data_IF_661944376075
#
_entry.id   IF_661944376075
#
_cell.length_a   1.000
_cell.length_b   1.000
_cell.length_c   1.000
_cell.angle_alpha   90.00
_cell.angle_beta   90.00
_cell.angle_gamma   90.00
#
_symmetry.space_group_name_H-M   'P 1'
#
loop_
_entity.id
_entity.type
_entity.pdbx_description
1 polymer ?
#
# COMPACT_ATOMS: atom_id res chain seq x y z
N UNK A 1 8.17 21.87 -1.92
CA UNK A 1 7.43 22.06 -3.21
C UNK A 1 5.73 21.41 -3.08
N UNK A 2 4.85 21.93 -3.33
CA UNK A 2 3.84 22.12 -3.50
C UNK A 2 3.51 21.10 -4.84
N UNK A 3 2.87 20.10 -4.73
CA UNK A 3 2.88 18.67 -5.13
C UNK A 3 1.49 19.42 -6.46
N UNK A 4 1.97 19.35 -7.79
CA UNK A 4 0.52 19.46 -8.88
C UNK A 4 -0.28 18.17 -9.16
N UNK A 5 -0.96 18.35 -8.32
CA UNK A 5 -1.97 17.26 -8.26
C UNK A 5 -2.91 16.90 -9.45
N UNK A 6 -2.35 16.20 -10.14
CA UNK A 6 -3.14 15.38 -11.54
C UNK A 6 -4.31 14.77 -11.38
N UNK A 7 -4.37 14.38 -10.20
CA UNK A 7 -5.70 13.50 -9.83
C UNK A 7 -7.07 14.42 -9.14
N UNK A 8 -8.09 14.05 -10.21
CA UNK A 8 -9.51 15.12 -9.13
C UNK A 8 -9.58 14.68 -7.51
N UNK A 9 -9.01 13.42 -7.28
CA UNK A 9 -9.34 12.74 -5.63
C UNK A 9 -8.02 12.36 -5.11
N UNK A 10 -7.92 12.19 -4.08
CA UNK A 10 -6.70 11.04 -3.65
C UNK A 10 -7.16 9.53 -4.21
N UNK A 11 -5.58 8.81 -4.04
CA UNK A 11 -6.06 7.31 -4.38
C UNK A 11 -7.15 6.76 -3.06
N UNK A 12 -7.22 7.20 -2.25
CA UNK A 12 -7.78 7.17 -0.75
C UNK A 12 -9.44 7.10 -1.41
N UNK A 13 -9.69 8.37 -1.52
CA UNK A 13 -10.83 8.98 -1.78
C UNK A 13 -12.12 8.14 -3.33
N UNK A 14 -10.77 7.96 -4.26
CA UNK A 14 -11.36 7.06 -5.61
C UNK A 14 -11.16 5.51 -5.24
N UNK A 15 -10.29 4.89 -4.81
CA UNK A 15 -10.62 3.40 -3.90
C UNK A 15 -12.04 3.89 -2.91
N UNK A 16 -12.69 4.16 -2.31
CA UNK A 16 -13.50 3.77 -1.42
C UNK A 16 -14.46 4.40 -1.93
N UNK A 17 -14.29 5.29 -2.77
CA UNK A 17 -15.85 5.59 -3.98
C UNK A 17 -15.83 4.21 -4.84
N UNK A 18 -14.70 3.63 -5.55
CA UNK A 18 -15.26 2.70 -6.57
C UNK A 18 -15.85 1.18 -5.52
N UNK A 19 -14.94 1.28 -4.29
CA UNK A 19 -14.84 0.05 -3.76
C UNK A 19 -16.15 -0.14 -2.49
N UNK A 20 -17.36 0.94 -2.34
CA UNK A 20 -17.82 1.45 -1.69
C UNK A 20 -17.16 0.76 -0.31
N UNK A 21 -16.37 1.03 -0.30
CA UNK A 21 -15.26 0.94 1.50
C UNK A 21 -15.30 1.90 2.24
N UNK A 22 -15.62 2.07 3.77
CA UNK A 22 -15.07 3.18 4.77
C UNK A 22 -13.95 3.41 4.52
N UNK A 23 -13.78 5.31 4.64
CA UNK A 23 -11.93 5.31 4.60
C UNK A 23 -11.55 4.62 5.75
N UNK A 24 -11.67 4.43 6.74
CA UNK A 24 -11.19 4.08 8.11
C UNK A 24 -10.98 2.44 8.28
N UNK A 25 -11.52 1.82 6.94
CA UNK A 25 -11.40 0.14 6.64
C UNK A 25 -10.39 0.02 5.39
N UNK A 26 -10.21 1.25 4.65
CA UNK A 26 -9.59 1.36 3.49
C UNK A 26 -8.18 0.65 3.90
N UNK A 27 -7.34 0.89 4.22
CA UNK A 27 -5.96 0.12 4.91
C UNK A 27 -6.08 -1.18 5.25
N UNK A 28 -6.95 -1.53 5.67
CA UNK A 28 -7.40 -3.18 5.97
C UNK A 28 -8.01 -4.16 4.55
N UNK A 29 -8.72 -2.85 3.71
CA UNK A 29 -9.55 -3.60 2.49
C UNK A 29 -7.84 -3.50 1.37
N UNK A 30 -7.38 -2.18 1.15
CA UNK A 30 -5.71 -2.19 0.23
C UNK A 30 -5.40 -3.13 0.93
N UNK A 31 -4.44 -3.64 1.91
CA UNK A 31 -3.98 -4.83 3.00
C UNK A 31 -4.43 -6.32 2.12
N UNK A 32 -5.98 -6.19 2.61
CA UNK A 32 -6.46 -7.86 2.21
C UNK A 32 -6.20 -8.14 0.91
N UNK A 33 -6.24 -7.23 0.01
CA UNK A 33 -6.31 -7.37 -1.44
C UNK A 33 -4.93 -7.16 -2.45
N UNK A 34 -4.41 -6.66 -1.30
CA UNK A 34 -2.68 -6.67 -2.12
C UNK A 34 -1.88 -7.74 -1.27
N UNK A 35 -1.71 -7.88 -0.23
CA UNK A 35 -1.34 -9.38 0.35
C UNK A 35 -1.29 -10.66 -0.83
N UNK A 36 -0.49 -11.24 -0.45
CA UNK A 36 -0.20 -12.78 -1.80
C UNK A 36 -1.19 -13.58 -1.02
N UNK A 37 -1.55 -14.28 -2.24
CA UNK A 37 -2.66 -15.54 -0.86
C UNK A 37 -2.41 -16.56 -0.48
N UNK A 38 -1.15 -16.59 -0.45
CA UNK A 38 -0.13 -18.05 -0.34
C UNK A 38 0.10 -17.23 1.31
N UNK A 39 0.43 -16.09 1.24
CA UNK A 39 0.97 -15.60 2.83
C UNK A 39 -0.32 -14.40 3.49
N UNK A 40 -1.60 -14.91 3.32
CA UNK A 40 -2.71 -14.86 3.71
C UNK A 40 -3.11 -15.44 4.78
N UNK A 41 -2.76 -16.38 5.26
CA UNK A 41 -3.30 -17.39 6.84
C UNK A 41 -2.06 -17.00 7.40
N UNK A 42 -0.88 -16.91 6.70
CA UNK A 42 0.58 -16.30 7.62
C UNK A 42 0.71 -14.93 8.54
N UNK A 43 -0.64 -14.21 7.31
CA UNK A 43 -0.48 -12.72 7.53
C UNK A 43 -1.63 -13.19 9.14
N UNK A 44 -2.31 -13.40 9.29
CA UNK A 44 -3.34 -13.31 9.95
C UNK A 44 -2.76 -13.82 11.42
N UNK A 45 -1.96 -15.48 11.48
CA UNK A 45 -1.08 -15.38 12.58
C UNK A 45 0.13 -14.08 13.27
N UNK A 46 0.37 -13.40 11.89
CA UNK A 46 1.66 -12.20 11.99
C UNK A 46 0.69 -11.38 12.90
N UNK A 47 -0.28 -10.96 12.15
CA UNK A 47 -0.90 -9.84 12.80
C UNK A 47 -1.61 -10.25 14.31
N UNK A 48 -1.48 -11.58 14.80
CA UNK A 48 -1.62 -11.70 16.23
C UNK A 48 -0.81 -11.50 17.15
N UNK A 49 1.01 -12.28 16.76
CA UNK A 49 1.70 -12.10 17.22
C UNK A 49 3.08 -11.24 17.20
N UNK A 50 2.70 -10.55 15.97
CA UNK A 50 3.93 -9.52 15.59
C UNK A 50 2.97 -7.63 15.18
N UNK A 51 2.25 -7.52 15.63
CA UNK A 51 1.53 -6.08 15.20
C UNK A 51 2.11 -5.43 14.58
N UNK A 52 3.85 -4.78 15.51
CA UNK A 52 4.72 -3.87 14.57
C UNK A 52 5.46 -4.56 13.10
N UNK A 53 5.00 -5.81 13.20
CA UNK A 53 5.71 -6.12 11.59
C UNK A 53 5.52 -5.57 10.38
N UNK A 54 3.87 -5.50 10.37
CA UNK A 54 2.67 -4.68 9.60
C UNK A 54 2.75 -2.90 9.60
N UNK A 55 3.33 -2.62 10.74
CA UNK A 55 3.38 -1.14 10.84
C UNK A 55 3.98 -0.68 9.44
N UNK A 56 4.88 -0.94 8.42
CA UNK A 56 5.91 -0.23 7.60
C UNK A 56 4.40 -0.09 6.27
N UNK A 57 4.14 -1.28 6.40
CA UNK A 57 2.94 -1.76 5.47
C UNK A 57 1.89 -1.06 5.43
N UNK A 58 1.21 -0.75 6.54
CA UNK A 58 0.35 0.02 7.34
C UNK A 58 0.10 1.57 6.77
N UNK A 59 1.57 2.03 7.02
CA UNK A 59 2.44 3.19 7.08
C UNK A 59 2.46 3.81 5.52
N UNK A 60 2.35 2.77 4.14
CA UNK A 60 2.65 2.88 3.34
C UNK A 60 1.27 3.12 2.80
N UNK A 61 0.32 2.45 3.22
CA UNK A 61 -0.93 1.87 2.32
C UNK A 61 -1.49 3.45 2.97
N UNK A 62 -1.60 4.06 3.99
CA UNK A 62 -1.84 5.18 4.61
C UNK A 62 -1.18 6.41 3.80
N UNK A 63 -0.11 6.40 3.13
CA UNK A 63 0.75 7.66 2.97
C UNK A 63 0.53 7.82 1.41
N UNK A 64 0.26 6.35 0.61
CA UNK A 64 -0.32 6.02 -0.70
C UNK A 64 -1.59 6.62 -0.50
N UNK A 65 -2.26 6.22 0.13
CA UNK A 65 -3.69 6.82 0.19
C UNK A 65 -4.18 8.11 -0.26
N UNK A 66 -2.97 8.99 0.55
CA UNK A 66 -3.53 10.69 1.04
C UNK A 66 -2.45 11.13 -0.93
N UNK A 67 -2.10 10.43 -1.81
CA UNK A 67 -1.30 10.58 -3.34
C UNK A 67 -2.10 11.03 -4.06
N UNK A 68 -2.11 12.07 -4.62
CA UNK A 68 -3.40 12.73 -5.42
C UNK A 68 -2.46 12.86 -6.85
N UNK A 69 -1.39 12.42 -7.01
CA UNK A 69 -0.31 12.56 -8.77
C UNK A 69 0.13 10.90 -8.27
N UNK A 70 0.70 10.57 -9.84
CA UNK A 70 1.61 9.46 -10.22
C UNK A 70 2.61 9.70 -9.55
N UNK A 71 3.09 11.15 -9.62
CA UNK A 71 4.77 11.58 -9.08
C UNK A 71 4.73 11.46 -7.65
N UNK A 72 3.50 11.59 -6.85
CA UNK A 72 3.76 11.38 -5.41
C UNK A 72 3.65 9.90 -5.48
N UNK A 73 2.52 9.21 -5.44
CA UNK A 73 2.29 7.85 -5.44
C UNK A 73 3.73 6.81 -5.77
N UNK A 74 4.43 7.06 -7.27
CA UNK A 74 5.64 6.59 -6.92
C UNK A 74 7.00 7.05 -5.86
N UNK A 75 7.15 8.37 -5.71
CA UNK A 75 7.97 9.11 -4.54
C UNK A 75 7.69 7.88 -3.27
N UNK A 76 6.54 7.83 -2.70
CA UNK A 76 6.23 7.33 -1.49
C UNK A 76 6.62 5.94 -1.57
N UNK A 77 6.29 4.79 -2.75
CA UNK A 77 6.74 3.21 -3.09
C UNK A 77 7.94 3.45 -2.94
N UNK A 78 8.89 4.36 -3.79
CA UNK A 78 10.04 4.24 -4.03
C UNK A 78 11.13 4.59 -2.85
N UNK A 79 10.23 5.23 -2.40
CA UNK A 79 11.09 5.98 -0.02
C UNK A 79 10.78 4.48 0.08
N UNK A 80 9.70 4.03 0.46
CA UNK A 80 9.64 2.44 1.16
C UNK A 80 10.23 1.03 0.94
N UNK A 81 10.34 1.45 -0.78
CA UNK A 81 11.40 0.20 -0.94
C UNK A 81 12.59 0.48 -0.79
N UNK A 82 13.38 1.41 -0.69
CA UNK A 82 14.82 1.76 0.02
C UNK A 82 14.33 1.99 1.40
N UNK A 83 13.51 2.24 1.97
CA UNK A 83 13.60 2.23 3.91
C UNK A 83 13.45 0.84 3.57
N UNK A 84 12.93 -0.16 3.07
CA UNK A 84 12.46 -1.66 3.53
C UNK A 84 13.84 -2.43 2.96
N UNK A 85 14.82 -1.58 2.33
CA UNK A 85 15.76 -2.53 1.73
C UNK A 85 16.90 -2.35 2.75
N UNK A 86 16.96 -1.10 3.37
CA UNK A 86 17.44 -0.59 4.46
C UNK A 86 17.39 -1.52 6.26
N UNK A 87 16.29 -1.40 6.17
CA UNK A 87 15.73 -2.27 7.60
C UNK A 87 15.60 -3.75 7.61
N UNK A 88 16.00 -4.62 5.95
CA UNK A 88 15.24 -5.61 6.25
C UNK A 88 16.73 -6.76 6.54
N UNK A 89 16.42 -6.94 7.92
CA UNK A 89 17.28 -8.58 8.12
C UNK A 89 17.11 -9.72 7.55
N UNK A 90 17.55 -11.01 7.59
CA UNK A 90 17.24 -12.07 6.39
C UNK A 90 15.51 -12.38 6.55
N UNK A 91 14.60 -12.59 7.76
CA UNK A 91 13.16 -12.80 8.22
C UNK A 91 12.32 -12.49 7.22
N UNK A 92 12.60 -10.97 6.41
CA UNK A 92 11.86 -10.19 5.60
C UNK A 92 12.31 -10.41 4.13
N UNK A 93 13.34 -10.87 3.96
CA UNK A 93 13.72 -11.76 2.09
C UNK A 93 13.03 -12.84 2.14
N UNK A 94 12.82 -13.45 3.12
CA UNK A 94 12.15 -15.36 2.55
C UNK A 94 11.28 -15.26 2.96
N UNK A 95 9.89 -14.63 3.57
CA UNK A 95 8.92 -14.77 3.83
C UNK A 95 7.75 -14.14 2.55
N UNK A 96 8.17 -13.12 1.84
CA UNK A 96 7.59 -12.55 0.75
C UNK A 96 6.14 -11.93 1.16
N UNK A 97 6.04 -11.51 2.46
CA UNK A 97 5.08 -11.19 3.41
C UNK A 97 4.66 -9.58 3.12
N UNK A 98 5.28 -9.18 1.89
CA UNK A 98 5.30 -7.71 1.49
C UNK A 98 3.92 -7.11 1.15
N UNK A 99 3.31 -6.26 1.22
CA UNK A 99 2.45 -5.61 -0.14
C UNK A 99 2.76 -5.56 -1.12
N UNK A 100 2.20 -6.09 -2.52
CA UNK A 100 3.25 -5.84 -3.62
C UNK A 100 2.68 -4.66 -3.96
N UNK A 101 3.71 -4.00 -4.24
CA UNK A 101 3.54 -2.82 -4.51
C UNK A 101 3.33 -2.39 -6.29
N UNK A 102 3.49 -3.47 -7.06
CA UNK A 102 2.90 -3.93 -8.03
C UNK A 102 1.40 -4.24 -8.28
N UNK A 103 0.96 -4.52 -7.42
CA UNK A 103 -0.55 -5.11 -6.98
C UNK A 103 -1.27 -3.54 -6.76
N UNK A 104 -0.70 -2.78 -6.10
CA UNK A 104 -0.79 -1.11 -5.51
C UNK A 104 -1.35 -0.77 -6.90
N UNK A 105 0.29 -0.34 -7.46
CA UNK A 105 -0.21 0.11 -8.60
C UNK A 105 -0.97 -0.13 -9.88
N UNK A 106 -1.13 -1.83 -10.12
CA UNK A 106 -1.83 -2.23 -10.54
C UNK A 106 -4.06 -1.26 -10.57
N UNK A 107 -3.85 -1.16 -9.12
CA UNK A 107 -5.01 -0.44 -8.70
C UNK A 107 -5.12 1.21 -9.03
N UNK A 108 -3.83 1.71 -8.52
CA UNK A 108 -3.94 2.83 -9.33
C UNK A 108 -4.40 3.16 -10.87
N UNK A 109 -3.43 2.65 -11.74
CA UNK A 109 -3.58 2.23 -13.14
C UNK A 109 -5.22 2.17 -13.46
N UNK A 110 -6.45 1.17 -12.69
CA UNK A 110 -7.45 1.11 -12.83
C UNK A 110 -8.46 2.45 -12.56
N UNK A 111 -7.81 2.91 -11.54
CA UNK A 111 -8.34 4.05 -10.46
C UNK A 111 -8.75 5.06 -11.48
N UNK A 112 -7.47 5.28 -11.87
CA UNK A 112 -7.17 7.35 -12.78
C UNK A 112 -6.35 6.75 -14.51
N UNK A 113 -6.68 5.58 -14.30
CA UNK A 113 -5.94 5.49 -16.20
C UNK A 113 -4.47 5.64 -15.91
N UNK A 114 -3.75 4.85 -17.11
CA UNK A 114 -2.49 4.95 -17.30
C UNK A 114 -2.70 5.75 -18.08
N UNK A 115 -1.72 6.91 -17.68
CA UNK A 115 -1.14 8.78 -19.02
C UNK A 115 -0.49 8.11 -19.49
#
# INVERSE_FOLDING_TARGET
>A
MRAMSDWPKSFKEAYCERFRCPPEKFVLSVFRRTLYRRARPLAWLLVLFKRDFFRLDIDLINEVGEARSWSDFNAVISNHVQSSQLRSGFLRNGLKLRVSCSRVKRLAERLFGRR
#
